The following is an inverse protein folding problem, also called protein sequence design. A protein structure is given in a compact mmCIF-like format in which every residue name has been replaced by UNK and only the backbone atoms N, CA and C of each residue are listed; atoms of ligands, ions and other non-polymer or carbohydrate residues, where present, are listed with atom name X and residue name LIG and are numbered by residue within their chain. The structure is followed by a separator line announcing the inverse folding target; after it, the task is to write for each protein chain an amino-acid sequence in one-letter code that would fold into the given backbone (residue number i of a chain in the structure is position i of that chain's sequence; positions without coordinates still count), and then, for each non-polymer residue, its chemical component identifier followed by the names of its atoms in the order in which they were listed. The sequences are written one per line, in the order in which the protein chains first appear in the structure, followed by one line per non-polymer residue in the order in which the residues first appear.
data_IF_147722657225
#
_entry.id   IF_147722657225
#
_cell.length_a   1.000
_cell.length_b   1.000
_cell.length_c   1.000
_cell.angle_alpha   90.00
_cell.angle_beta   90.00
_cell.angle_gamma   90.00
#
_symmetry.space_group_name_H-M   'P 1'
#
loop_
_entity.id
_entity.type
_entity.pdbx_description
1 polymer ?
#
# COMPACT_ATOMS: atom_id res chain seq x y z
N UNK A 1 -5.52 -25.05 17.35
CA UNK A 1 -5.37 -23.62 16.43
C UNK A 1 -5.26 -24.18 15.54
N UNK A 2 -5.76 -23.88 14.07
CA UNK A 2 -5.61 -24.31 12.76
C UNK A 2 -4.27 -22.89 12.55
N UNK A 3 -2.83 -23.39 12.22
CA UNK A 3 -2.13 -22.83 11.61
C UNK A 3 -2.84 -21.95 10.32
N UNK A 4 -3.26 -20.33 10.46
CA UNK A 4 -2.86 -19.50 9.38
C UNK A 4 -1.75 -19.37 9.06
N UNK A 5 -2.28 -18.88 7.59
CA UNK A 5 -1.10 -18.27 6.83
C UNK A 5 -0.72 -16.70 6.82
N UNK A 6 0.35 -16.24 6.73
CA UNK A 6 0.49 -14.66 6.56
C UNK A 6 -0.97 -13.88 5.45
N UNK A 7 -1.06 -14.86 4.50
CA UNK A 7 -2.05 -14.11 3.64
C UNK A 7 -3.45 -14.54 4.15
N UNK A 8 -4.18 -15.63 4.57
CA UNK A 8 -4.82 -16.01 5.73
C UNK A 8 -5.45 -14.95 6.47
N UNK A 9 -4.88 -14.62 7.36
CA UNK A 9 -4.47 -13.00 8.59
C UNK A 9 -4.64 -12.08 7.82
N UNK A 10 -4.10 -11.31 6.73
CA UNK A 10 -3.83 -10.52 6.03
C UNK A 10 -5.48 -10.22 5.88
N UNK A 11 -6.11 -11.09 4.97
CA UNK A 11 -7.27 -11.30 4.36
C UNK A 11 -8.42 -10.94 5.64
N UNK A 12 -8.34 -11.69 6.66
CA UNK A 12 -9.02 -11.28 8.07
C UNK A 12 -8.65 -10.28 8.26
N UNK A 13 -7.79 -9.38 8.76
CA UNK A 13 -7.52 -8.41 8.93
C UNK A 13 -8.27 -7.19 8.06
N UNK A 14 -8.36 -7.41 6.58
CA UNK A 14 -9.38 -6.71 5.94
C UNK A 14 -10.75 -6.95 5.91
N UNK A 15 -11.32 -8.01 6.14
CA UNK A 15 -12.25 -8.45 6.91
C UNK A 15 -12.89 -7.50 7.91
N UNK A 16 -12.00 -7.73 9.09
CA UNK A 16 -12.60 -7.00 10.79
C UNK A 16 -12.51 -5.61 10.36
N UNK A 17 -11.35 -4.84 9.50
CA UNK A 17 -11.56 -3.11 9.28
C UNK A 17 -12.84 -3.15 8.37
N UNK A 18 -12.95 -3.91 7.63
CA UNK A 18 -14.56 -3.09 6.89
C UNK A 18 -15.68 -3.20 8.04
N UNK A 19 -15.58 -4.54 8.56
CA UNK A 19 -16.31 -4.33 9.83
C UNK A 19 -16.46 -3.37 10.45
N UNK A 20 -15.21 -2.87 11.33
CA UNK A 20 -14.80 -2.19 12.35
C UNK A 20 -16.05 -0.65 11.77
N UNK A 21 -15.18 -0.15 10.10
CA UNK A 21 -14.96 1.30 9.53
C UNK A 21 -16.82 1.04 10.25
N UNK A 22 -17.51 0.25 9.08
CA UNK A 22 -19.19 -0.30 9.03
C UNK A 22 -20.00 0.26 10.13
N UNK A 23 -19.27 0.11 11.66
CA UNK A 23 -19.51 -0.12 12.72
C UNK A 23 -19.07 1.27 13.48
N UNK A 24 -18.56 1.83 13.15
CA UNK A 24 -18.53 3.16 13.27
C UNK A 24 -18.96 4.10 12.78
N UNK A 25 -19.14 3.77 11.44
CA UNK A 25 -20.06 4.83 10.20
C UNK A 25 -21.05 5.15 11.43
N UNK A 26 -22.16 3.43 11.58
CA UNK A 26 -23.27 3.48 11.82
C UNK A 26 -23.45 4.20 13.26
N UNK A 27 -22.05 4.28 14.13
CA UNK A 27 -22.10 5.29 15.67
C UNK A 27 -22.07 6.93 15.57
N UNK A 28 -21.06 6.97 14.45
CA UNK A 28 -21.22 8.36 13.68
C UNK A 28 -21.79 8.72 13.66
N UNK A 29 -23.51 8.44 13.22
CA UNK A 29 -24.55 8.78 12.65
C UNK A 29 -25.23 9.33 14.21
N UNK A 30 -25.69 10.32 14.40
CA UNK A 30 -26.53 10.91 15.74
C UNK A 30 -28.00 10.58 15.29
N UNK A 31 -28.42 10.36 14.34
CA UNK A 31 -29.78 8.99 14.64
C UNK A 31 -29.83 8.33 14.96
N UNK A 32 -28.47 7.30 14.74
CA UNK A 32 -28.67 6.23 15.19
C UNK A 32 -28.20 5.75 16.98
N UNK A 33 -27.87 6.56 17.61
CA UNK A 33 -27.63 7.31 18.71
C UNK A 33 -28.50 8.05 19.73
N UNK A 34 -29.40 8.39 19.01
CA UNK A 34 -29.49 9.85 19.68
C UNK A 34 -31.48 9.41 19.64
N UNK A 35 -31.98 9.00 21.11
CA UNK A 35 -33.42 8.61 21.12
C UNK A 35 -34.14 10.04 20.80
N UNK A 36 -35.15 10.08 20.49
CA UNK A 36 -36.49 11.22 20.27
C UNK A 36 -37.49 10.61 20.53
N UNK A 37 -38.51 11.15 21.33
CA UNK A 37 -39.65 10.92 21.63
C UNK A 37 -40.28 11.78 21.71
N UNK A 38 -41.69 11.95 21.59
CA UNK A 38 -42.75 13.21 22.25
C UNK A 38 -43.23 12.35 23.77
N UNK A 39 -43.24 13.50 24.44
CA UNK A 39 -44.04 13.03 25.72
C UNK A 39 -44.95 13.87 26.14
N UNK A 40 -46.17 13.59 26.44
CA UNK A 40 -47.20 14.13 26.59
C UNK A 40 -47.24 14.62 27.99
N UNK A 41 -48.31 15.06 28.36
CA UNK A 41 -48.45 15.98 29.15
C UNK A 41 -48.80 14.95 30.82
N UNK A 42 -49.39 14.13 30.26
CA UNK A 42 -50.06 13.09 30.82
C UNK A 42 -48.84 11.31 31.27
N UNK A 43 -47.75 12.04 31.01
CA UNK A 43 -46.56 11.21 30.99
C UNK A 43 -46.36 9.91 30.13
N UNK A 44 -47.44 9.90 28.76
CA UNK A 44 -47.29 8.79 27.40
C UNK A 44 -45.88 9.51 26.64
N UNK A 45 -45.42 8.53 26.09
CA UNK A 45 -43.88 8.54 25.35
C UNK A 45 -44.19 7.48 24.59
N UNK A 46 -44.20 8.42 22.81
CA UNK A 46 -44.31 7.90 21.87
C UNK A 46 -42.75 7.82 21.28
N UNK A 47 -41.62 7.09 21.21
CA UNK A 47 -40.78 6.65 20.44
C UNK A 47 -40.56 7.58 19.01
N UNK A 48 -39.99 8.21 18.24
CA UNK A 48 -39.80 8.80 16.91
C UNK A 48 -39.05 8.25 16.21
N UNK A 49 -37.57 7.39 16.79
CA UNK A 49 -36.70 7.05 15.79
C UNK A 49 -36.33 5.81 16.75
N UNK A 50 -35.91 4.68 15.84
CA UNK A 50 -35.29 3.27 16.54
C UNK A 50 -33.73 3.87 16.33
N UNK A 51 -33.09 3.41 17.68
CA UNK A 51 -31.52 3.46 17.68
C UNK A 51 -30.84 2.17 18.10
N UNK A 52 -29.39 2.37 17.49
CA UNK A 52 -28.82 0.96 17.99
C UNK A 52 -28.77 1.12 19.70
N UNK A 53 -28.54 -0.58 20.17
CA UNK A 53 -27.70 -0.69 21.28
C UNK A 53 -26.42 0.09 21.78
N UNK A 54 -26.26 1.55 21.70
CA UNK A 54 -24.70 2.32 21.80
C UNK A 54 -23.81 1.44 22.67
N UNK A 55 -24.20 0.88 23.68
CA UNK A 55 -22.80 -0.35 24.33
C UNK A 55 -22.44 -1.46 23.69
N UNK A 56 -23.78 -2.11 23.44
CA UNK A 56 -23.17 -3.12 22.52
C UNK A 56 -22.35 -2.38 21.51
N UNK A 57 -22.74 -1.60 21.02
CA UNK A 57 -21.92 -1.77 19.81
C UNK A 57 -20.40 -1.06 19.80
N UNK A 58 -20.50 0.15 20.90
CA UNK A 58 -19.44 -0.02 21.70
C UNK A 58 -18.07 -1.19 21.73
N UNK A 59 -18.82 -2.11 22.37
CA UNK A 59 -18.04 -2.91 23.09
C UNK A 59 -17.06 -3.70 21.70
N UNK A 60 -18.38 -3.91 20.90
CA UNK A 60 -17.87 -4.85 19.85
C UNK A 60 -16.91 -4.37 19.01
N UNK A 61 -16.79 -2.31 18.61
CA UNK A 61 -15.85 -1.96 18.10
C UNK A 61 -14.25 -1.84 19.12
N UNK A 62 -14.67 -2.14 20.09
CA UNK A 62 -13.24 -2.49 21.12
C UNK A 62 -13.00 -3.48 20.74
N UNK A 63 -13.58 -4.88 20.51
CA UNK A 63 -12.85 -6.26 20.60
C UNK A 63 -11.88 -6.31 19.24
N UNK A 64 -12.86 -5.50 18.03
CA UNK A 64 -12.48 -5.25 16.67
C UNK A 64 -11.34 -4.74 16.75
N UNK A 65 -11.25 -3.89 17.44
CA UNK A 65 -9.99 -2.79 17.01
C UNK A 65 -8.44 -3.94 17.91
N UNK A 66 -8.55 -4.37 19.01
CA UNK A 66 -7.79 -5.17 19.66
C UNK A 66 -7.70 -6.36 18.72
N UNK A 67 -8.94 -6.80 18.36
CA UNK A 67 -8.25 -8.22 17.38
C UNK A 67 -7.32 -8.02 15.99
N UNK A 68 -7.78 -6.93 15.46
CA UNK A 68 -7.20 -6.17 14.29
C UNK A 68 -5.74 -5.73 14.82
N UNK A 69 -5.27 -5.67 15.86
CA UNK A 69 -3.91 -5.10 16.34
C UNK A 69 -3.20 -6.19 16.61
N UNK A 70 -3.67 -6.90 17.22
CA UNK A 70 -3.08 -8.24 17.29
C UNK A 70 -2.89 -8.92 16.21
N UNK A 71 -3.58 -9.78 15.21
CA UNK A 71 -3.54 -10.06 14.18
C UNK A 71 -2.07 -9.12 13.49
N UNK A 72 -2.51 -7.74 13.30
CA UNK A 72 -1.33 -6.85 12.83
C UNK A 72 -0.28 -7.16 13.40
N UNK A 73 0.35 -7.23 14.56
CA UNK A 73 1.33 -7.26 15.46
C UNK A 73 1.93 -8.87 14.81
N UNK A 74 0.92 -10.05 15.21
CA UNK A 74 2.04 -11.28 14.43
C UNK A 74 2.10 -11.21 13.32
N UNK A 75 1.40 -10.72 12.34
CA UNK A 75 1.97 -10.50 11.05
C UNK A 75 3.19 -9.64 10.79
N UNK A 76 3.50 -8.83 11.33
CA UNK A 76 4.42 -8.14 11.57
C UNK A 76 6.24 -8.93 12.31
N UNK A 77 5.72 -9.49 13.23
CA UNK A 77 6.70 -10.28 13.99
C UNK A 77 6.71 -11.39 12.83
N UNK A 78 6.01 -12.03 12.65
CA UNK A 78 6.07 -12.97 11.16
C UNK A 78 7.15 -12.58 9.91
N UNK A 79 6.59 -11.27 9.61
CA UNK A 79 7.66 -10.54 8.69
C UNK A 79 8.74 -10.31 9.04
N UNK A 80 9.54 -10.07 10.40
CA UNK A 80 10.67 -10.00 10.47
C UNK A 80 11.73 -11.40 11.15
N UNK A 81 10.61 -12.51 11.70
CA UNK A 81 11.61 -13.91 11.88
C UNK A 81 11.81 -13.98 11.01
N UNK A 82 10.81 -14.34 9.95
CA UNK A 82 10.84 -15.40 8.63
C UNK A 82 11.75 -14.79 7.03
N UNK A 83 12.35 -15.59 6.81
CA UNK A 83 13.81 -15.48 5.70
C UNK A 83 13.43 -15.79 4.74
N UNK A 84 13.67 -15.29 3.64
CA UNK A 84 14.13 -16.03 1.87
C UNK A 84 15.30 -15.84 1.69
N UNK A 85 15.52 -17.42 0.59
CA UNK A 85 16.65 -16.97 0.29
C UNK A 85 17.14 -16.50 -1.21
N UNK A 86 17.67 -15.12 -1.52
CA UNK A 86 17.52 -14.61 -2.71
C UNK A 86 19.36 -14.75 -3.25
N UNK A 87 19.62 -14.21 -4.82
CA UNK A 87 20.84 -14.41 -4.99
C UNK A 87 21.63 -13.58 -4.67
N UNK A 88 21.09 -12.47 -3.48
CA UNK A 88 22.53 -11.87 -2.73
C UNK A 88 21.99 -12.23 -1.48
N UNK A 89 21.70 -13.20 -1.31
CA UNK A 89 21.58 -13.35 0.51
C UNK A 89 20.69 -13.54 0.97
N UNK A 90 20.39 -13.63 2.48
CA UNK A 90 19.16 -13.91 3.18
C UNK A 90 18.29 -12.82 3.40
N UNK A 91 17.10 -12.55 2.85
CA UNK A 91 16.21 -11.27 3.49
C UNK A 91 14.82 -11.82 4.64
N UNK A 92 15.01 -11.17 5.37
CA UNK A 92 13.29 -10.87 5.83
C UNK A 92 12.37 -10.96 4.91
N UNK A 93 11.27 -11.13 5.48
CA UNK A 93 10.15 -11.00 4.52
C UNK A 93 10.05 -9.77 4.61
N UNK A 94 10.33 -8.90 5.94
CA UNK A 94 9.82 -7.14 5.51
C UNK A 94 11.29 -6.80 4.85
N UNK A 95 12.21 -6.91 4.96
CA UNK A 95 13.54 -6.63 4.17
C UNK A 95 13.43 -6.62 2.73
N UNK A 96 12.51 -7.97 2.01
CA UNK A 96 12.27 -8.16 1.09
C UNK A 96 11.02 -7.34 0.55
N UNK A 97 9.90 -6.82 0.97
CA UNK A 97 9.03 -5.77 1.31
C UNK A 97 9.50 -4.24 0.56
N UNK A 98 10.72 -3.83 1.76
CA UNK A 98 11.75 -2.61 1.82
C UNK A 98 12.50 -2.89 0.15
N UNK A 99 12.78 -3.86 0.02
CA UNK A 99 13.79 -4.03 -1.56
C UNK A 99 13.04 -4.05 -2.68
N UNK A 100 11.88 -4.77 -2.46
CA UNK A 100 10.72 -4.28 -3.94
C UNK A 100 10.05 -2.83 -4.04
N UNK A 101 10.30 -2.71 -3.04
CA UNK A 101 9.37 -0.90 -3.08
C UNK A 101 10.42 -0.26 -3.40
N UNK A 102 11.65 0.05 -3.00
CA UNK A 102 12.72 0.89 -3.48
C UNK A 102 13.15 0.28 -4.66
N UNK A 103 13.58 -0.70 -5.05
CA UNK A 103 13.49 -1.10 -6.60
C UNK A 103 12.85 -0.73 -7.72
N UNK A 104 11.17 -0.59 -7.22
CA UNK A 104 9.87 -0.16 -8.09
C UNK A 104 10.32 1.29 -8.15
N UNK A 105 10.81 2.06 -7.13
CA UNK A 105 11.23 3.62 -7.62
C UNK A 105 12.00 3.57 -8.18
N UNK A 106 13.28 2.94 -7.97
CA UNK A 106 14.56 3.46 -8.88
C UNK A 106 13.72 3.13 -10.25
N UNK A 107 13.11 1.89 -10.70
CA UNK A 107 13.02 1.45 -11.78
C UNK A 107 11.71 2.46 -12.48
N UNK A 108 11.02 2.97 -12.00
CA UNK A 108 10.04 4.38 -12.23
C UNK A 108 10.43 5.64 -12.62
N UNK A 109 11.13 6.02 -11.59
CA UNK A 109 12.31 7.23 -11.52
C UNK A 109 13.19 6.97 -12.63
N UNK A 110 13.58 5.79 -13.18
CA UNK A 110 14.83 5.88 -14.01
C UNK A 110 13.95 5.65 -15.79
N UNK A 111 12.82 5.06 -15.56
CA UNK A 111 12.15 4.77 -17.22
C UNK A 111 11.38 6.91 -17.50
N UNK A 112 11.08 7.05 -16.34
CA UNK A 112 10.63 8.73 -16.49
C UNK A 112 11.83 9.46 -17.49
N UNK A 113 13.41 9.03 -16.52
CA UNK A 113 14.38 10.01 -17.37
C UNK A 113 14.82 9.24 -18.83
N UNK A 114 14.72 8.14 -18.89
CA UNK A 114 14.29 7.19 -20.07
C UNK A 114 13.75 8.31 -21.49
N UNK A 115 12.70 8.17 -20.77
CA UNK A 115 11.47 8.73 -21.93
C UNK A 115 11.24 10.07 -21.86
N UNK A 116 11.97 10.67 -20.90
CA UNK A 116 11.92 12.21 -20.75
C UNK A 116 13.38 12.96 -21.49
N UNK A 117 14.49 12.01 -22.36
CA UNK A 117 15.24 12.52 -22.56
C UNK A 117 15.48 12.23 -24.41
N UNK A 118 15.23 13.29 -24.81
CA UNK A 118 15.45 13.78 -26.56
C UNK A 118 16.59 14.10 -27.14
N UNK A 119 17.30 13.49 -27.54
CA UNK A 119 18.21 14.10 -28.63
C UNK A 119 17.70 15.13 -29.68
N UNK A 120 18.80 16.25 -29.37
CA UNK A 120 18.09 17.45 -30.64
C UNK A 120 19.68 17.87 -31.33
N UNK A 121 19.60 18.36 -32.72
CA UNK A 121 20.39 19.03 -33.05
C UNK A 121 19.92 20.24 -34.16
N UNK A 122 20.33 21.46 -33.73
CA UNK A 122 19.77 22.79 -34.24
C UNK A 122 21.21 23.19 -35.36
N UNK A 123 20.59 23.63 -36.37
CA UNK A 123 21.24 24.43 -36.97
C UNK A 123 20.91 25.85 -36.52
N UNK A 124 22.24 26.44 -36.13
CA UNK A 124 22.32 28.32 -35.75
C UNK A 124 23.11 28.94 -36.90
N UNK A 125 22.68 29.78 -37.20
CA UNK A 125 23.51 30.91 -37.61
C UNK A 125 23.67 32.17 -37.05
N UNK A 126 24.72 32.47 -37.00
CA UNK A 126 24.63 33.87 -36.49
C UNK A 126 25.17 35.07 -37.51
N UNK A 127 23.81 35.60 -37.59
CA UNK A 127 24.00 36.95 -38.70
C UNK A 127 25.21 38.16 -38.50
N UNK A 128 25.75 38.13 -37.69
CA UNK A 128 27.38 39.05 -37.33
C UNK A 128 28.13 38.27 -37.81
N UNK A 129 28.59 37.05 -37.78
CA UNK A 129 29.81 36.27 -38.16
C UNK A 129 29.55 35.29 -39.24
N UNK A 130 28.72 35.99 -40.28
CA UNK A 130 28.14 34.69 -41.06
C UNK A 130 28.85 33.08 -40.86
N UNK A 131 29.07 32.69 -39.69
CA UNK A 131 29.00 31.22 -39.09
C UNK A 131 28.22 30.44 -39.12
N UNK A 132 28.22 29.08 -39.24
CA UNK A 132 27.44 28.31 -39.20
C UNK A 132 27.58 27.12 -38.28
N UNK A 133 26.76 27.26 -36.65
CA UNK A 133 26.61 26.25 -35.99
C UNK A 133 25.66 25.11 -35.37
N UNK A 134 26.28 24.34 -34.75
CA UNK A 134 24.74 23.65 -34.47
C UNK A 134 24.95 23.19 -32.93
N UNK A 135 23.66 23.87 -32.49
CA UNK A 135 23.51 23.53 -30.82
C UNK A 135 22.86 21.59 -30.90
N UNK A 136 24.09 20.92 -30.50
CA UNK A 136 23.36 19.55 -29.83
C UNK A 136 23.30 19.19 -28.63
N UNK A 137 22.15 18.57 -28.23
CA UNK A 137 21.49 18.36 -27.14
C UNK A 137 21.80 16.54 -27.15
N UNK A 138 22.14 15.97 -26.34
CA UNK A 138 22.51 14.59 -26.40
C UNK A 138 22.42 14.59 -25.26
N UNK A 139 22.12 12.91 -24.63
CA UNK A 139 22.36 12.26 -23.15
C UNK A 139 23.87 12.18 -22.70
N UNK A 140 24.02 12.61 -21.84
CA UNK A 140 25.46 12.13 -21.08
C UNK A 140 25.74 10.61 -20.62
N UNK A 141 24.39 9.78 -21.00
CA UNK A 141 24.75 8.42 -20.50
C UNK A 141 24.20 7.21 -21.73
N UNK A 142 24.66 6.54 -21.45
CA UNK A 142 24.20 4.92 -22.96
C UNK A 142 22.64 4.73 -22.02
N UNK A 143 21.92 5.08 -23.37
CA UNK A 143 20.50 4.66 -23.14
C UNK A 143 20.29 2.50 -23.23
N UNK A 144 21.35 2.54 -23.90
CA UNK A 144 21.20 0.54 -24.03
C UNK A 144 21.83 0.22 -22.60
N UNK A 145 22.91 0.94 -21.71
CA UNK A 145 22.59 0.40 -20.27
C UNK A 145 21.82 0.34 -19.82
N UNK A 146 21.16 1.50 -19.78
CA UNK A 146 20.07 2.00 -18.33
C UNK A 146 19.08 0.82 -19.12
N UNK A 147 18.72 1.23 -20.47
CA UNK A 147 17.29 -0.33 -20.54
C UNK A 147 17.73 -1.08 -20.19
N UNK A 148 19.02 -2.44 -20.31
CA UNK A 148 19.41 -3.29 -19.69
C UNK A 148 19.43 -3.33 -18.16
N UNK A 149 19.93 -2.42 -17.41
CA UNK A 149 19.52 -2.21 -16.05
C UNK A 149 18.46 -2.83 -15.26
N UNK A 150 17.24 -1.54 -16.05
CA UNK A 150 15.88 -1.52 -15.78
C UNK A 150 15.17 -2.88 -16.22
N UNK A 151 15.37 -3.59 -17.20
CA UNK A 151 15.12 -5.15 -17.23
C UNK A 151 15.78 -5.75 -16.43
N UNK A 152 16.81 -6.11 -15.97
CA UNK A 152 17.53 -6.74 -14.59
C UNK A 152 16.42 -6.55 -13.40
N UNK A 153 16.74 -5.37 -13.09
CA UNK A 153 15.38 -4.74 -12.12
C UNK A 153 14.40 -5.36 -12.17
N UNK A 154 13.46 -4.88 -12.91
CA UNK A 154 12.10 -5.85 -13.12
C UNK A 154 12.02 -7.25 -12.94
N UNK A 155 13.44 -8.11 -13.41
CA UNK A 155 13.42 -9.44 -13.22
C UNK A 155 13.89 -9.81 -11.31
N UNK A 156 14.44 -8.70 -11.05
CA UNK A 156 14.31 -9.02 -9.41
C UNK A 156 13.40 -8.80 -8.72
N UNK A 157 12.67 -7.93 -9.14
CA UNK A 157 11.59 -7.58 -8.83
C UNK A 157 10.61 -9.30 -8.49
N UNK A 158 10.64 -9.37 -9.96
CA UNK A 158 9.49 -10.77 -10.19
C UNK A 158 9.81 -11.91 -9.48
N UNK A 159 11.29 -11.91 -8.88
CA UNK A 159 11.72 -13.00 -8.31
C UNK A 159 11.63 -13.04 -6.82
N UNK A 160 11.49 -12.03 -6.41
CA UNK A 160 11.48 -11.55 -5.23
C UNK A 160 10.18 -11.54 -4.80
N UNK A 161 9.16 -10.88 -5.73
CA UNK A 161 7.48 -11.45 -5.12
C UNK A 161 7.30 -12.44 -5.43
N UNK A 162 7.63 -13.78 -6.52
CA UNK A 162 7.37 -14.46 -6.33
C UNK A 162 7.85 -15.49 -5.05
N UNK A 163 8.83 -14.91 -4.41
CA UNK A 163 9.74 -15.65 -3.22
C UNK A 163 8.90 -15.69 -1.64
N UNK A 164 8.11 -14.09 -2.22
CA UNK A 164 7.74 -13.92 -1.12
C UNK A 164 6.36 -14.04 -0.70
N UNK A 165 5.62 -14.13 -2.13
CA UNK A 165 4.46 -15.41 -2.02
C UNK A 165 4.55 -16.61 -1.72
N UNK A 166 4.84 -16.96 -2.07
CA UNK A 166 5.48 -18.65 -2.00
C UNK A 166 5.75 -18.69 -0.05
N UNK A 167 6.51 -17.99 0.33
CA UNK A 167 6.80 -17.29 1.84
C UNK A 167 5.12 -16.89 2.58
N UNK A 168 4.66 -16.39 1.77
CA UNK A 168 2.95 -16.20 2.57
C UNK A 168 2.15 -16.82 3.08
N UNK A 169 2.56 -17.93 1.73
CA UNK A 169 1.24 -19.10 1.90
C UNK A 169 1.98 -20.30 2.74
N UNK A 170 3.28 -20.40 3.40
CA UNK A 170 3.70 -21.49 4.00
C UNK A 170 3.83 -21.15 5.66
N UNK A 171 3.84 -19.93 5.74
CA UNK A 171 4.18 -19.41 7.41
C UNK A 171 2.99 -18.68 7.98
N UNK A 172 2.86 -19.29 8.73
CA UNK A 172 2.44 -18.59 10.13
C UNK A 172 2.69 -19.53 10.93
#
# INVERSE_FOLDING_TARGET
MERSTISQAMLRVSELERIYRDKMYTMMRLENIVQEYILESDGTRYDCNEVVDFNREFELIIELGQEISTIKTNISKANNENYIETKNGKLSLQGTLNRIKYLREQVNNFENILDGVKSSKERKVDAAATSVYYRVKEPNFNKKELKKYLEDRNEEILELEIALNKANNEIL
#
